data_IF_133556268313
#
_entry.id   IF_133556268313
#
_cell.length_a   1.000
_cell.length_b   1.000
_cell.length_c   1.000
_cell.angle_alpha   90.00
_cell.angle_beta   90.00
_cell.angle_gamma   90.00
#
_symmetry.space_group_name_H-M   'P 1'
#
loop_
_entity.id
_entity.type
_entity.pdbx_description
1 polymer ?
#
# COMPACT_ATOMS: atom_id res chain seq x y z
N UNK A 1 6.16 16.24 -2.34
CA UNK A 1 6.43 16.92 -3.40
C UNK A 1 5.15 16.91 -4.02
N UNK A 2 4.56 15.71 -4.64
CA UNK A 2 3.43 16.04 -5.89
C UNK A 2 2.41 16.25 -5.70
N UNK A 3 1.69 16.50 -4.25
CA UNK A 3 0.84 16.90 -3.59
C UNK A 3 1.17 18.40 -3.86
N UNK A 4 2.22 18.94 -3.23
CA UNK A 4 2.56 20.35 -3.49
C UNK A 4 2.06 21.00 -5.31
N UNK A 5 2.88 20.04 -6.09
CA UNK A 5 3.00 20.32 -7.41
C UNK A 5 1.19 20.09 -7.56
N UNK A 6 0.53 19.63 -7.75
CA UNK A 6 -0.90 19.06 -8.24
C UNK A 6 -1.86 20.26 -7.36
N UNK A 7 -1.34 20.80 -6.09
CA UNK A 7 -1.94 21.62 -5.32
C UNK A 7 -1.57 23.23 -6.69
N UNK A 8 -0.30 23.37 -6.84
CA UNK A 8 -0.18 25.08 -7.55
C UNK A 8 -0.57 24.33 -8.74
N UNK A 9 -0.52 22.97 -9.81
CA UNK A 9 -1.50 23.49 -11.14
C UNK A 9 -2.65 23.23 -11.03
N UNK A 10 -3.39 23.13 -10.21
CA UNK A 10 -4.68 23.56 -10.08
C UNK A 10 -5.31 25.02 -9.62
N UNK A 11 -4.22 26.03 -9.00
CA UNK A 11 -4.08 27.20 -8.72
C UNK A 11 -3.53 27.87 -9.92
N UNK A 12 -2.66 27.44 -11.00
CA UNK A 12 -2.79 28.07 -12.06
C UNK A 12 -3.46 27.73 -13.26
N UNK A 13 -4.54 26.30 -13.20
CA UNK A 13 -5.13 26.29 -14.48
C UNK A 13 -6.64 27.02 -13.69
N UNK A 14 -6.96 27.51 -12.74
CA UNK A 14 -8.07 28.87 -12.51
C UNK A 14 -7.68 29.92 -12.83
N UNK A 15 -6.36 30.76 -12.67
CA UNK A 15 -5.80 31.41 -13.27
C UNK A 15 -5.70 31.93 -14.54
N UNK A 16 -5.19 30.07 -15.40
CA UNK A 16 -5.24 30.75 -17.06
C UNK A 16 -6.73 30.63 -17.37
N UNK A 17 -7.71 29.91 -17.04
CA UNK A 17 -8.57 29.25 -17.41
C UNK A 17 -9.88 30.30 -16.77
N UNK A 18 -9.88 30.79 -15.68
CA UNK A 18 -11.23 31.16 -14.74
C UNK A 18 -10.65 32.31 -13.47
N UNK A 19 -10.51 33.21 -14.65
CA UNK A 19 -9.96 34.91 -13.93
C UNK A 19 -10.72 34.81 -13.03
N UNK A 20 -12.19 35.07 -12.83
CA UNK A 20 -13.05 35.75 -12.10
C UNK A 20 -12.60 34.50 -10.81
N UNK A 21 -12.41 33.70 -10.61
CA UNK A 21 -12.73 32.51 -9.76
C UNK A 21 -10.87 32.75 -8.86
N UNK A 22 -9.82 33.45 -9.69
CA UNK A 22 -8.87 33.60 -8.63
C UNK A 22 -9.36 33.95 -6.92
N UNK A 23 -8.63 33.97 -6.21
CA UNK A 23 -7.74 34.60 -5.03
C UNK A 23 -9.08 33.58 -4.25
N UNK A 24 -10.44 33.28 -4.87
CA UNK A 24 -11.38 32.85 -3.52
C UNK A 24 -11.21 31.06 -3.90
N UNK A 25 -10.64 30.87 -5.41
CA UNK A 25 -10.74 29.35 -5.46
C UNK A 25 -9.61 28.67 -4.42
N UNK A 26 -8.66 29.35 -4.18
CA UNK A 26 -7.66 28.99 -3.85
C UNK A 26 -7.05 28.65 -2.46
N UNK A 27 -8.54 28.40 -1.65
CA UNK A 27 -8.95 27.80 -0.28
C UNK A 27 -9.36 26.63 -0.22
N UNK A 28 -10.54 26.20 -1.45
CA UNK A 28 -11.07 24.71 -1.32
C UNK A 28 -9.78 24.05 -2.08
N UNK A 29 -9.09 24.55 -2.94
CA UNK A 29 -8.05 23.91 -3.59
C UNK A 29 -7.34 23.84 -2.77
N UNK A 30 -7.19 24.55 -1.56
CA UNK A 30 -5.74 24.39 -0.91
C UNK A 30 -6.25 23.24 0.74
N UNK A 31 -7.44 23.02 1.18
CA UNK A 31 -8.18 22.43 1.57
C UNK A 31 -8.03 21.03 1.62
N UNK A 32 -8.35 20.78 -0.22
CA UNK A 32 -9.10 19.84 -0.82
C UNK A 32 -7.44 19.19 -0.54
N UNK A 33 -6.11 19.64 -1.18
CA UNK A 33 -4.79 18.38 -1.06
C UNK A 33 -4.20 18.29 -0.03
N UNK A 34 -4.84 19.62 1.50
CA UNK A 34 -4.55 19.16 2.92
C UNK A 34 -5.09 18.12 2.96
N UNK A 35 -6.57 17.52 2.78
CA UNK A 35 -7.31 16.48 2.98
C UNK A 35 -6.45 15.54 2.59
N UNK A 36 -6.46 15.14 1.46
CA UNK A 36 -5.45 14.04 0.64
C UNK A 36 -4.55 13.59 1.49
N UNK A 37 -3.52 14.51 2.33
CA UNK A 37 -2.16 14.26 2.61
C UNK A 37 -2.38 13.92 3.81
N UNK A 38 -3.41 14.49 4.68
CA UNK A 38 -4.08 13.66 5.95
C UNK A 38 -4.36 12.17 5.69
N UNK A 39 -5.34 12.24 4.83
CA UNK A 39 -5.67 10.51 4.30
C UNK A 39 -4.71 9.32 4.40
N UNK A 40 -3.51 10.23 3.89
CA UNK A 40 -2.16 9.24 3.00
C UNK A 40 -1.74 8.92 4.63
N UNK A 41 -1.56 9.95 5.68
CA UNK A 41 -0.80 10.14 7.04
C UNK A 41 -1.99 8.83 8.42
N UNK A 42 -2.72 8.79 7.93
CA UNK A 42 -4.02 8.10 8.63
C UNK A 42 -5.03 8.70 9.07
N UNK A 43 -5.24 9.96 8.44
CA UNK A 43 -7.01 10.28 9.07
C UNK A 43 -8.16 9.39 8.98
N UNK A 44 -8.79 9.68 9.22
CA UNK A 44 -9.86 8.71 9.25
C UNK A 44 -11.11 9.76 7.90
N UNK A 45 -11.04 10.86 7.40
CA UNK A 45 -11.66 11.24 6.50
C UNK A 45 -11.98 10.52 5.41
N UNK A 46 -13.46 10.57 5.09
CA UNK A 46 -13.70 9.61 3.48
C UNK A 46 -12.81 10.40 2.34
N UNK A 47 -12.91 9.91 1.04
CA UNK A 47 -12.40 10.81 0.22
C UNK A 47 -13.83 11.20 -0.55
N UNK A 48 -14.82 10.63 -0.51
CA UNK A 48 -16.36 11.20 -0.79
C UNK A 48 -16.48 12.58 -0.22
N UNK A 49 -16.18 12.52 1.43
CA UNK A 49 -16.37 13.82 1.92
C UNK A 49 -15.56 14.43 1.71
N UNK A 50 -14.06 14.86 1.70
CA UNK A 50 -13.10 15.55 0.99
C UNK A 50 -13.45 16.45 -0.33
N UNK A 51 -14.36 15.39 -1.28
CA UNK A 51 -14.58 15.69 -2.67
C UNK A 51 -15.99 16.55 -2.78
N UNK A 52 -16.37 16.37 -1.77
CA UNK A 52 -18.04 17.02 -1.81
C UNK A 52 -17.78 17.97 -1.50
N UNK A 53 -16.61 18.37 -0.15
CA UNK A 53 -16.49 19.68 0.94
C UNK A 53 -16.42 20.40 -0.40
N UNK A 54 -15.18 19.77 -1.40
CA UNK A 54 -14.49 21.28 -2.25
C UNK A 54 -15.48 21.44 -3.19
N UNK A 55 -16.31 20.69 -3.91
CA UNK A 55 -17.69 21.07 -4.60
C UNK A 55 -18.30 21.83 -3.82
N UNK A 56 -18.91 21.48 -2.85
CA UNK A 56 -19.68 22.66 -1.83
C UNK A 56 -18.88 24.05 -1.49
N UNK A 57 -17.68 23.92 -1.73
CA UNK A 57 -17.00 25.24 -1.52
C UNK A 57 -17.01 26.36 -2.75
N UNK A 58 -17.14 24.99 -3.95
CA UNK A 58 -16.32 25.60 -5.27
C UNK A 58 -18.07 26.23 -6.11
N UNK A 59 -19.08 25.53 -5.95
CA UNK A 59 -19.60 25.88 -6.71
C UNK A 59 -20.80 27.39 -6.33
N UNK A 60 -20.90 27.78 -4.90
CA UNK A 60 -20.89 29.18 -4.97
C UNK A 60 -20.06 30.16 -5.63
N UNK A 61 -18.55 30.16 -5.68
CA UNK A 61 -17.90 30.99 -6.42
C UNK A 61 -18.44 30.44 -7.73
N UNK A 62 -18.71 29.10 -8.57
CA UNK A 62 -18.74 29.14 -9.66
C UNK A 62 -20.44 30.19 -10.37
N UNK A 63 -20.99 29.78 -9.56
CA UNK A 63 -22.38 30.24 -9.49
C UNK A 63 -22.32 32.03 -9.85
N UNK A 64 -21.93 32.28 -8.39
CA UNK A 64 -21.99 34.19 -8.33
C UNK A 64 -20.98 34.92 -9.54
N UNK A 65 -19.90 34.09 -10.05
CA UNK A 65 -18.91 34.29 -10.71
C UNK A 65 -19.17 34.42 -11.83
N UNK A 66 -19.49 32.74 -12.82
CA UNK A 66 -19.41 32.65 -13.90
C UNK A 66 -20.70 33.00 -14.12
N UNK A 67 -21.58 31.99 -13.69
CA UNK A 67 -22.94 31.87 -14.06
C UNK A 67 -23.80 33.00 -13.97
N UNK A 68 -23.87 33.45 -12.63
CA UNK A 68 -24.46 34.54 -12.71
C UNK A 68 -23.71 35.89 -12.11
N UNK A 69 -23.28 36.39 -13.03
CA UNK A 69 -21.93 37.77 -12.73
C UNK A 69 -23.48 38.83 -12.32
N UNK A 70 -23.10 39.33 -11.07
CA UNK A 70 -23.70 40.46 -10.50
C UNK A 70 -22.81 41.64 -11.39
N UNK A 71 -23.99 42.07 -12.00
CA UNK A 71 -23.91 43.46 -12.49
C UNK A 71 -23.43 44.69 -11.72
N UNK A 72 -22.23 45.24 -11.63
CA UNK A 72 -21.64 46.19 -11.01
C UNK A 72 -23.10 47.17 -10.64
N UNK A 73 -23.61 46.88 -9.67
CA UNK A 73 -24.53 48.29 -9.27
C UNK A 73 -25.75 47.72 -8.83
N UNK A 74 -26.15 46.50 -9.09
CA UNK A 74 -27.05 46.04 -9.15
C UNK A 74 -27.78 45.02 -8.07
N UNK A 75 -28.21 45.26 -6.95
CA UNK A 75 -28.92 44.26 -5.82
C UNK A 75 -29.75 43.19 -6.43
N UNK A 76 -29.16 42.14 -7.31
CA UNK A 76 -30.40 41.02 -7.19
C UNK A 76 -30.29 40.67 -5.86
N UNK A 77 -31.32 39.04 -6.31
CA UNK A 77 -31.13 38.57 -4.50
C UNK A 77 -29.77 37.60 -4.81
N UNK A 78 -29.33 37.99 -3.37
CA UNK A 78 -27.97 37.56 -3.25
C UNK A 78 -28.75 36.01 -2.65
N UNK A 79 -28.97 35.20 -2.91
CA UNK A 79 -28.84 33.80 -2.45
C UNK A 79 -28.02 33.36 -1.17
N UNK A 80 -28.78 32.94 -0.36
CA UNK A 80 -27.63 32.46 0.59
C UNK A 80 -26.26 30.82 -0.04
N UNK A 81 -24.99 31.00 0.00
CA UNK A 81 -24.32 30.44 0.10
C UNK A 81 -24.44 28.89 0.66
N UNK A 82 -24.98 28.62 1.45
CA UNK A 82 -25.86 27.77 1.96
C UNK A 82 -26.74 26.83 1.79
N UNK A 83 -27.64 27.55 0.44
CA UNK A 83 -28.27 27.01 -0.70
C UNK A 83 -27.54 26.35 -1.60
N UNK A 84 -26.91 27.06 -1.92
CA UNK A 84 -26.10 26.39 -2.68
C UNK A 84 -24.83 25.38 -2.98
N UNK A 85 -24.30 25.38 -1.42
CA UNK A 85 -23.29 24.57 -1.62
C UNK A 85 -24.05 22.86 -1.51
N UNK A 86 -25.53 22.65 -1.10
CA UNK A 86 -26.24 21.25 -1.45
C UNK A 86 -26.66 21.41 -2.44
N UNK A 87 -27.23 21.72 -3.36
CA UNK A 87 -27.96 22.30 -4.53
C UNK A 87 -26.98 21.61 -6.29
N UNK A 88 -25.71 21.61 -5.37
CA UNK A 88 -24.61 21.16 -6.99
C UNK A 88 -25.61 19.84 -7.06
N UNK A 89 -25.09 19.03 -6.26
CA UNK A 89 -25.55 17.75 -6.48
C UNK A 89 -26.73 17.48 -6.99
N UNK A 90 -28.11 17.80 -6.41
CA UNK A 90 -29.09 17.63 -7.17
C UNK A 90 -29.52 18.00 -8.61
N UNK A 91 -28.54 19.02 -9.00
CA UNK A 91 -29.10 19.53 -10.40
C UNK A 91 -27.55 18.81 -11.06
N UNK A 92 -26.83 18.30 -10.81
CA UNK A 92 -25.64 17.76 -11.05
C UNK A 92 -24.64 19.24 -12.23
N UNK A 93 -24.75 20.13 -11.15
CA UNK A 93 -24.27 21.17 -11.72
C UNK A 93 -22.64 20.90 -13.08
N UNK A 94 -21.84 20.01 -11.73
CA UNK A 94 -19.98 19.60 -12.41
C UNK A 94 -20.10 18.65 -13.06
N UNK A 95 -22.12 17.59 -13.42
CA UNK A 95 -21.67 16.80 -14.47
C UNK A 95 -21.25 15.13 -13.68
N UNK A 96 -20.61 14.38 -14.76
CA UNK A 96 -19.92 13.13 -13.81
C UNK A 96 -18.21 13.56 -13.21
N UNK A 97 -17.66 14.46 -13.65
CA UNK A 97 -16.65 14.92 -13.07
C UNK A 97 -16.58 14.87 -11.49
N UNK A 98 -17.29 15.01 -10.61
CA UNK A 98 -17.23 14.81 -9.40
C UNK A 98 -16.84 13.33 -8.61
N UNK A 99 -17.78 12.13 -9.52
CA UNK A 99 -18.09 10.71 -9.03
C UNK A 99 -16.14 9.79 -9.85
N UNK A 100 -15.89 10.61 -10.87
CA UNK A 100 -14.90 10.53 -11.58
C UNK A 100 -13.68 10.93 -10.65
N UNK A 101 -13.55 11.75 -9.91
CA UNK A 101 -12.56 12.46 -9.32
C UNK A 101 -12.99 11.39 -8.08
N UNK A 102 -13.77 11.28 -7.28
CA UNK A 102 -13.71 10.79 -6.53
C UNK A 102 -12.96 9.28 -6.40
N UNK A 103 -13.52 8.80 -7.43
CA UNK A 103 -13.42 6.93 -7.85
C UNK A 103 -11.69 6.58 -7.87
N UNK A 104 -11.28 7.98 -8.89
CA UNK A 104 -9.70 7.94 -9.09
C UNK A 104 -9.04 8.26 -7.54
N UNK A 105 -10.10 8.98 -6.63
CA UNK A 105 -8.85 9.42 -5.12
C UNK A 105 -9.20 8.01 -4.42
N UNK A 106 -9.99 7.73 -4.42
CA UNK A 106 -10.44 6.54 -3.11
C UNK A 106 -9.22 5.60 -3.50
N UNK A 107 -9.32 5.03 -4.91
CA UNK A 107 -7.95 3.67 -5.65
C UNK A 107 -6.83 4.06 -4.98
N UNK A 108 -6.47 5.70 -5.42
CA UNK A 108 -5.21 5.85 -5.81
C UNK A 108 -4.40 6.32 -3.89
N UNK A 109 -5.25 6.87 -3.46
CA UNK A 109 -5.47 7.60 -1.77
C UNK A 109 -4.85 6.35 -1.12
N UNK A 110 -6.18 5.23 -1.52
CA UNK A 110 -5.69 4.52 -0.41
C UNK A 110 -4.56 3.10 -0.64
N UNK A 111 -4.69 3.25 -1.74
CA UNK A 111 -3.25 2.36 -2.36
C UNK A 111 -1.62 2.79 -1.67
N UNK A 112 -1.69 4.41 -2.10
CA UNK A 112 -1.04 4.99 -1.32
C UNK A 112 -0.71 5.52 0.14
N UNK A 113 -1.72 4.84 0.96
CA UNK A 113 -1.87 4.88 2.42
C UNK A 113 -1.43 3.35 2.75
N UNK A 114 -1.84 2.93 2.38
CA UNK A 114 -1.75 1.25 2.56
C UNK A 114 0.05 1.32 2.13
N UNK A 115 0.44 1.31 1.39
CA UNK A 115 1.91 1.23 0.31
C UNK A 115 2.84 2.06 1.45
N UNK A 116 2.36 3.33 1.85
CA UNK A 116 2.96 4.02 3.54
C UNK A 116 3.29 3.00 4.97
N UNK A 117 2.20 2.46 5.07
CA UNK A 117 2.11 2.02 6.59
C UNK A 117 2.82 0.69 6.25
N UNK A 118 2.94 -0.08 5.24
CA UNK A 118 3.30 -1.17 5.19
C UNK A 118 5.02 -0.78 4.92
N UNK A 119 5.71 0.15 4.59
CA UNK A 119 6.98 1.21 4.33
C UNK A 119 7.42 1.24 5.82
N UNK A 120 6.47 1.78 6.81
CA UNK A 120 6.98 2.12 8.06
C UNK A 120 7.14 1.06 8.70
N UNK A 121 6.59 0.05 8.56
CA UNK A 121 6.34 -1.47 9.53
C UNK A 121 7.51 -2.19 8.75
N UNK A 122 7.45 -2.10 7.63
CA UNK A 122 9.14 -2.46 7.25
C UNK A 122 10.31 -1.87 7.73
N UNK A 123 10.39 -0.82 8.09
CA UNK A 123 11.35 0.12 8.93
C UNK A 123 11.55 -0.60 10.06
N UNK A 124 10.39 -0.37 11.07
CA UNK A 124 10.21 -0.78 12.39
C UNK A 124 10.67 -2.14 12.46
N UNK A 125 10.00 -3.37 11.91
CA UNK A 125 10.35 -4.90 11.96
C UNK A 125 11.71 -4.60 11.97
N UNK A 126 12.49 -4.29 10.59
CA UNK A 126 14.11 -4.00 10.38
C UNK A 126 15.05 -3.66 11.95
N UNK A 127 14.38 -2.35 12.21
CA UNK A 127 14.75 -1.91 13.64
C UNK A 127 14.97 -2.90 14.43
N UNK A 128 13.70 -3.62 14.86
CA UNK A 128 13.69 -4.57 15.77
C UNK A 128 13.91 -5.71 15.83
N UNK A 129 14.53 -6.30 14.48
CA UNK A 129 15.36 -7.44 14.46
C UNK A 129 17.01 -7.10 14.54
N UNK A 130 17.58 -5.87 14.70
CA UNK A 130 18.63 -5.34 14.35
C UNK A 130 19.32 -5.41 15.47
N UNK A 131 17.94 -5.30 16.59
CA UNK A 131 18.37 -5.26 17.95
C UNK A 131 18.38 -6.29 19.10
N UNK A 132 17.98 -7.52 18.36
CA UNK A 132 17.13 -8.46 19.26
C UNK A 132 18.58 -9.01 19.88
N UNK A 133 18.12 -9.76 21.09
CA UNK A 133 19.50 -9.87 22.21
C UNK A 133 19.19 -11.71 21.91
N UNK A 134 20.36 -12.09 21.42
CA UNK A 134 20.84 -13.65 21.72
C UNK A 134 21.10 -13.88 22.97
N UNK A 135 20.00 -14.45 23.17
CA UNK A 135 20.32 -15.95 24.49
C UNK A 135 21.86 -16.32 25.14
N UNK A 136 22.16 -16.56 26.44
CA UNK A 136 23.20 -16.68 27.37
C UNK A 136 23.65 -18.21 26.36
N UNK A 137 23.17 -19.23 26.13
CA UNK A 137 23.16 -20.85 25.47
C UNK A 137 23.99 -20.00 23.71
N UNK A 138 23.38 -19.18 23.47
CA UNK A 138 23.95 -19.09 21.97
C UNK A 138 25.27 -17.92 22.32
N UNK A 139 25.54 -17.08 22.84
CA UNK A 139 26.85 -16.67 23.30
C UNK A 139 27.68 -18.07 23.84
N UNK A 140 27.19 -18.97 24.44
CA UNK A 140 28.13 -20.41 24.78
C UNK A 140 28.93 -21.26 23.68
N UNK A 141 27.51 -21.37 22.52
CA UNK A 141 27.98 -22.14 21.70
C UNK A 141 29.07 -21.25 20.36
N UNK A 142 28.35 -19.66 20.11
CA UNK A 142 29.11 -18.90 19.65
C UNK A 142 31.28 -19.02 20.09
N UNK A 143 31.28 -18.83 21.57
CA UNK A 143 32.18 -19.10 22.16
C UNK A 143 33.25 -20.40 21.88
N UNK A 144 32.28 -21.19 21.84
CA UNK A 144 32.57 -23.11 21.42
C UNK A 144 33.33 -23.25 19.93
N UNK A 145 32.38 -22.30 19.04
CA UNK A 145 32.47 -22.29 17.52
C UNK A 145 34.00 -21.44 17.17
N UNK A 146 34.14 -20.00 17.64
CA UNK A 146 35.52 -19.21 17.26
C UNK A 146 36.81 -19.37 18.13
N UNK A 147 36.67 -19.95 19.40
CA UNK A 147 37.54 -19.36 21.01
C UNK A 147 38.12 -20.58 21.20
N UNK A 148 37.26 -21.87 21.42
CA UNK A 148 37.63 -23.03 22.14
C UNK A 148 39.07 -23.96 21.11
N UNK A 149 39.07 -23.61 20.05
CA UNK A 149 40.00 -24.06 19.73
C UNK A 149 41.63 -23.82 19.95
N UNK A 150 41.37 -22.15 20.22
CA UNK A 150 42.83 -21.79 21.01
C UNK A 150 42.91 -22.15 22.35
N UNK A 151 42.35 -22.15 22.94
CA UNK A 151 42.11 -22.73 24.12
C UNK A 151 42.53 -24.37 24.66
N UNK A 152 42.95 -25.03 23.68
CA UNK A 152 43.06 -26.33 23.37
C UNK A 152 44.28 -25.90 22.50
N UNK A 153 44.87 -25.12 22.31
CA UNK A 153 46.19 -25.38 21.99
C UNK A 153 45.93 -24.92 19.94
N UNK A 154 45.11 -25.13 19.67
CA UNK A 154 44.95 -24.83 18.06
C UNK A 154 44.38 -23.52 17.54
N UNK A 155 45.28 -22.50 17.72
CA UNK A 155 45.29 -21.06 17.23
C UNK A 155 45.25 -20.94 15.89
N UNK A 156 45.32 -22.12 14.84
CA UNK A 156 44.82 -21.55 13.12
C UNK A 156 43.88 -22.55 13.13
N UNK A 157 43.02 -23.19 13.73
CA UNK A 157 42.12 -24.30 13.57
C UNK A 157 40.74 -23.46 13.03
N UNK A 158 39.92 -22.96 11.64
CA UNK A 158 38.66 -22.45 11.35
C UNK A 158 37.89 -23.15 11.77
N UNK A 159 36.68 -23.36 12.43
CA UNK A 159 35.38 -24.17 12.09
C UNK A 159 35.33 -24.67 10.84
N UNK A 160 34.57 -26.17 10.57
CA UNK A 160 33.72 -25.92 10.29
C UNK A 160 32.87 -25.60 9.39
N UNK A 161 32.06 -25.36 7.80
CA UNK A 161 30.92 -24.43 7.66
C UNK A 161 30.09 -24.80 7.42
N UNK A 162 29.41 -26.44 7.78
CA UNK A 162 28.09 -27.54 8.50
C UNK A 162 28.16 -27.09 10.12
N UNK A 163 29.38 -26.90 10.80
CA UNK A 163 29.89 -26.48 11.59
C UNK A 163 28.94 -25.29 12.48
N UNK A 164 28.94 -24.09 11.83
CA UNK A 164 28.82 -23.12 11.74
C UNK A 164 27.56 -23.10 11.65
N UNK A 165 27.23 -23.52 10.43
CA UNK A 165 25.58 -23.07 9.41
C UNK A 165 24.75 -23.73 11.20
N UNK A 166 25.15 -24.67 11.54
CA UNK A 166 23.96 -25.50 12.31
C UNK A 166 24.25 -24.77 13.95
N UNK A 167 25.70 -23.77 14.57
CA UNK A 167 25.55 -22.98 15.40
C UNK A 167 24.66 -21.35 15.03
N UNK A 168 24.19 -21.15 13.95
CA UNK A 168 23.82 -19.92 13.64
C UNK A 168 22.39 -20.18 13.36
N UNK A 169 21.96 -21.35 12.98
CA UNK A 169 20.80 -21.57 12.88
C UNK A 169 20.24 -22.12 14.45
N UNK A 170 20.69 -22.46 15.16
CA UNK A 170 20.18 -22.38 16.59
C UNK A 170 20.72 -21.50 17.07
N UNK A 171 21.41 -19.97 16.64
CA UNK A 171 20.87 -19.03 17.28
C UNK A 171 20.20 -18.24 16.63
N UNK A 172 19.66 -17.95 15.61
CA UNK A 172 18.57 -17.76 14.87
C UNK A 172 17.50 -17.92 14.39
N UNK A 173 17.26 -19.17 15.80
CA UNK A 173 15.89 -19.78 14.91
C UNK A 173 14.58 -18.64 15.13
N UNK A 174 14.99 -18.02 16.55
CA UNK A 174 13.59 -16.91 16.58
C UNK A 174 13.50 -16.26 15.15
N UNK A 175 14.60 -15.83 14.79
CA UNK A 175 14.65 -14.69 13.61
C UNK A 175 14.25 -15.49 12.17
N UNK A 176 14.30 -16.73 11.95
CA UNK A 176 14.64 -17.74 10.56
C UNK A 176 12.90 -17.92 10.90
N UNK A 177 11.99 -17.63 12.43
CA UNK A 177 10.26 -17.80 12.19
C UNK A 177 9.46 -16.59 11.64
N UNK A 178 10.71 -15.51 11.13
CA UNK A 178 9.94 -14.12 10.55
C UNK A 178 9.92 -14.39 9.06
N UNK A 179 10.74 -15.21 8.27
CA UNK A 179 11.32 -15.81 7.17
C UNK A 179 9.89 -15.49 6.56
N UNK A 180 8.96 -16.48 6.72
CA UNK A 180 7.89 -16.54 5.62
C UNK A 180 6.66 -15.36 5.62
N UNK A 181 6.80 -14.93 6.77
CA UNK A 181 5.63 -13.41 6.90
C UNK A 181 6.41 -12.45 6.32
N UNK A 182 7.68 -12.23 6.44
CA UNK A 182 8.17 -11.40 5.90
C UNK A 182 8.47 -11.75 3.90
N UNK A 183 8.59 -12.59 3.39
CA UNK A 183 8.64 -12.93 2.48
C UNK A 183 6.80 -12.37 1.64
N UNK A 184 6.10 -12.98 2.48
CA UNK A 184 4.81 -12.62 2.01
C UNK A 184 4.66 -11.01 2.01
N UNK A 185 5.27 -10.50 2.97
CA UNK A 185 4.94 -8.71 3.28
C UNK A 185 5.56 -8.10 1.93
N UNK A 186 6.92 -8.24 1.24
CA UNK A 186 7.70 -7.97 0.10
C UNK A 186 6.67 -8.17 -1.28
N UNK A 187 6.38 -9.56 -1.16
CA UNK A 187 5.33 -9.53 -2.38
C UNK A 187 3.78 -9.05 -2.53
N UNK A 188 3.76 -8.97 -1.33
CA UNK A 188 2.26 -8.01 -1.29
C UNK A 188 2.37 -6.76 -1.43
N UNK A 189 3.89 -5.97 -0.73
CA UNK A 189 3.85 -5.01 -0.83
C UNK A 189 4.72 -4.41 -2.16
N UNK A 190 5.27 -5.16 -3.21
CA UNK A 190 5.40 -5.45 -4.81
C UNK A 190 4.23 -5.46 -5.18
N UNK A 191 3.17 -6.01 -5.05
CA UNK A 191 1.90 -6.09 -5.98
C UNK A 191 0.81 -5.14 -5.45
N UNK A 192 1.03 -4.51 -4.47
CA UNK A 192 0.41 -2.69 -4.53
C UNK A 192 1.16 -2.05 -4.74
N UNK A 193 2.56 -1.92 -5.36
CA UNK A 193 3.18 -0.87 -5.85
C UNK A 193 3.05 -1.11 -7.63
N UNK A 194 2.81 -2.49 -8.01
CA UNK A 194 2.48 -2.66 -9.15
C UNK A 194 1.16 -2.37 -9.77
N UNK A 195 0.14 -2.52 -8.52
CA UNK A 195 -0.50 -1.82 -9.15
C UNK A 195 -1.41 -0.28 -9.47
N UNK A 196 -0.39 0.34 -8.48
CA UNK A 196 -0.17 1.68 -8.76
C UNK A 196 0.51 2.33 -10.09
N UNK A 197 -0.79 1.79 -11.03
CA UNK A 197 -0.42 2.32 -12.31
C UNK A 197 -1.57 3.25 -12.99
N UNK A 198 -1.47 3.89 -14.20
CA UNK A 198 -2.37 4.67 -15.05
C UNK A 198 -2.90 5.63 -14.41
N UNK A 199 -4.66 5.19 -14.10
CA UNK A 199 -5.28 5.88 -13.69
C UNK A 199 -5.49 5.68 -12.20
N UNK A 200 -4.90 5.00 -11.69
CA UNK A 200 -5.04 4.65 -10.38
C UNK A 200 -3.35 4.92 -9.58
N UNK A 201 -2.80 5.42 -10.51
CA UNK A 201 -1.41 5.75 -9.51
C UNK A 201 -1.37 7.45 -9.37
N UNK A 202 -1.08 7.24 -7.64
CA UNK A 202 -1.36 8.64 -7.37
C UNK A 202 -0.45 10.14 -7.41
N UNK A 203 0.46 9.71 -8.71
CA UNK A 203 1.36 10.83 -8.77
C UNK A 203 0.67 11.55 -10.65
N UNK A 204 -0.20 10.26 -11.47
CA UNK A 204 -0.69 10.77 -12.14
C UNK A 204 -2.39 11.10 -11.84
N UNK A 205 -2.74 11.02 -10.90
CA UNK A 205 -4.00 11.15 -10.80
C UNK A 205 -3.90 12.41 -10.05
N UNK A 206 -3.14 12.70 -8.91
CA UNK A 206 -2.80 14.00 -8.21
C UNK A 206 -2.32 14.96 -9.19
N UNK A 207 -1.19 14.64 -10.45
CA UNK A 207 -0.95 16.00 -11.26
C UNK A 207 -1.77 15.92 -12.30
N UNK A 208 -2.68 15.42 -12.38
CA UNK A 208 -4.28 15.39 -13.69
C UNK A 208 -5.18 15.96 -12.86
N UNK A 209 -5.39 16.18 -11.21
CA UNK A 209 -6.29 16.62 -10.96
C UNK A 209 -7.29 17.87 -11.44
N UNK A 210 -6.07 18.71 -11.81
CA UNK A 210 -6.38 19.96 -12.28
C UNK A 210 -7.37 20.02 -13.71
N UNK A 211 -7.31 19.07 -14.58
CA UNK A 211 -7.93 18.77 -15.90
C UNK A 211 -9.43 18.44 -15.29
N UNK A 212 -9.64 17.95 -14.76
CA UNK A 212 -11.00 17.17 -14.14
C UNK A 212 -11.88 18.25 -13.07
N UNK A 213 -10.83 18.62 -12.64
CA UNK A 213 -11.92 19.89 -12.34
C UNK A 213 -12.05 21.45 -13.06
N UNK A 214 -11.13 21.58 -14.02
CA UNK A 214 -11.54 22.30 -15.09
C UNK A 214 -12.51 22.06 -16.28
N UNK A 215 -12.56 20.61 -16.72
CA UNK A 215 -14.05 19.62 -17.28
C UNK A 215 -15.09 20.06 -16.20
N UNK A 216 -15.41 19.88 -14.93
CA UNK A 216 -15.55 20.06 -14.22
C UNK A 216 -17.06 21.58 -14.51
N UNK A 217 -15.70 23.04 -14.05
CA UNK A 217 -16.36 23.95 -14.08
C UNK A 217 -16.57 24.75 -15.27
N UNK A 218 -15.91 24.13 -16.92
CA UNK A 218 -16.52 24.10 -17.89
C UNK A 218 -18.16 23.57 -18.51
N UNK A 219 -18.40 22.24 -17.13
CA UNK A 219 -19.88 21.78 -17.81
C UNK A 219 -20.50 22.40 -17.40
N UNK A 220 -20.53 23.24 -16.03
CA UNK A 220 -21.55 24.59 -15.08
C UNK A 220 -21.54 25.43 -16.41
N UNK A 221 -20.96 25.84 -16.99
CA UNK A 221 -20.64 27.08 -17.47
C UNK A 221 -21.49 26.68 -18.67
N UNK A 222 -21.41 25.58 -19.46
CA UNK A 222 -22.34 25.01 -20.62
C UNK A 222 -23.41 25.51 -20.40
N UNK A 223 -23.71 24.75 -18.84
CA UNK A 223 -25.58 24.59 -18.56
C UNK A 223 -25.52 25.76 -18.11
N UNK A 224 -25.46 27.11 -18.11
CA UNK A 224 -25.35 27.87 -16.94
C UNK A 224 -26.78 28.21 -17.25
N UNK A 225 -27.66 29.12 -18.21
CA UNK A 225 -29.08 28.95 -18.23
C UNK A 225 -29.82 27.97 -17.88
N UNK A 226 -29.87 26.76 -17.94
CA UNK A 226 -30.59 26.17 -17.00
C UNK A 226 -29.84 25.63 -15.55
N UNK A 227 -29.17 26.00 -15.02
CA UNK A 227 -28.25 25.67 -13.44
C UNK A 227 -29.02 27.45 -13.18
N UNK A 228 -29.18 28.39 -13.32
CA UNK A 228 -29.09 29.48 -13.45
C UNK A 228 -30.86 29.73 -13.26
N UNK A 229 -31.58 29.07 -13.62
CA UNK A 229 -33.17 28.82 -13.91
C UNK A 229 -33.61 28.34 -12.49
N UNK A 230 -32.71 26.73 -12.67
CA UNK A 230 -33.22 25.80 -11.48
C UNK A 230 -32.66 26.55 -9.74
N UNK A 231 -31.43 27.04 -9.76
CA UNK A 231 -31.30 27.69 -8.69
C UNK A 231 -31.84 29.09 -8.29
N UNK A 232 -32.75 29.73 -9.09
CA UNK A 232 -33.51 30.91 -9.18
C UNK A 232 -34.93 30.06 -8.15
N UNK A 233 -35.36 29.13 -8.87
CA UNK A 233 -36.34 28.51 -8.66
C UNK A 233 -36.56 27.57 -7.11
N UNK A 234 -34.87 27.27 -6.67
CA UNK A 234 -34.81 26.39 -5.67
C UNK A 234 -34.40 27.41 -4.66
N UNK A 235 -33.09 28.23 -4.49
CA UNK A 235 -32.91 29.17 -3.66
C UNK A 235 -33.61 30.97 -3.73
N UNK A 236 -34.03 31.00 -4.44
CA UNK A 236 -35.00 31.89 -4.86
C UNK A 236 -36.25 32.64 -4.31
N UNK A 237 -37.16 31.72 -3.21
CA UNK A 237 -38.36 32.07 -2.32
C UNK A 237 -37.62 33.40 -1.70
N UNK A 238 -37.88 34.31 -2.12
CA UNK A 238 -38.47 35.53 -1.76
C UNK A 238 -39.29 36.09 -2.88
N UNK A 239 -40.25 36.83 -2.56
CA UNK A 239 -41.33 37.04 -3.92
C UNK A 239 -40.87 37.91 -4.67
N UNK A 240 -40.82 37.68 -5.82
CA UNK A 240 -40.54 38.45 -7.10
C UNK A 240 -41.08 40.18 -7.12
N UNK A 241 -40.26 41.31 -7.70
CA UNK A 241 -40.83 41.96 -7.77
C UNK A 241 -40.37 42.33 -9.58
N UNK A 242 -41.05 41.85 -10.44
CA UNK A 242 -40.96 41.96 -11.90
C UNK A 242 -40.52 43.12 -11.92
N UNK A 243 -39.32 43.09 -12.74
CA UNK A 243 -38.66 44.47 -13.85
C UNK A 243 -38.14 43.56 -14.74
N UNK A 244 -38.84 43.96 -16.27
CA UNK A 244 -38.65 43.55 -17.91
C UNK A 244 -37.60 44.46 -17.95
N UNK A 245 -36.17 43.78 -18.81
CA UNK A 245 -35.39 44.80 -19.23
C UNK A 245 -34.88 44.31 -20.95
N UNK A 246 -35.13 44.46 -21.97
CA UNK A 246 -34.76 44.00 -23.20
C UNK A 246 -33.20 43.69 -23.46
N UNK A 247 -33.70 43.10 -24.18
CA UNK A 247 -32.21 42.54 -25.43
C UNK A 247 -31.54 42.67 -26.45
N UNK A 248 -30.29 43.07 -26.16
CA UNK A 248 -29.22 43.39 -27.10
C UNK A 248 -28.45 42.36 -27.41
N UNK A 249 -27.89 41.96 -28.51
CA UNK A 249 -26.96 40.70 -28.15
C UNK A 249 -25.33 41.73 -28.84
N UNK A 250 -24.03 41.23 -27.79
CA UNK A 250 -23.01 41.44 -28.20
C UNK A 250 -22.23 40.28 -28.15
N UNK A 251 -21.52 39.76 -29.41
CA UNK A 251 -21.01 39.12 -30.41
C UNK A 251 -19.81 39.55 -29.70
N UNK A 252 -18.71 38.42 -28.83
CA UNK A 252 -17.27 38.50 -29.17
C UNK A 252 -16.14 37.06 -28.94
N UNK A 253 -15.14 36.92 -29.14
CA UNK A 253 -14.65 35.65 -30.33
C UNK A 253 -13.90 34.95 -28.64
N UNK A 254 -14.32 33.46 -28.99
CA UNK A 254 -13.54 32.84 -28.08
C UNK A 254 -12.61 32.39 -29.04
N UNK A 255 -11.05 32.78 -27.75
CA UNK A 255 -10.07 32.53 -27.88
C UNK A 255 -9.71 31.07 -26.92
N UNK A 256 -9.02 30.16 -28.11
CA UNK A 256 -8.43 28.92 -27.52
C UNK A 256 -7.46 28.91 -26.62
N UNK A 257 -7.58 27.11 -25.65
CA UNK A 257 -6.65 27.25 -24.71
C UNK A 257 -5.04 27.01 -24.82
N UNK A 258 -4.26 27.82 -24.16
CA UNK A 258 -2.89 27.86 -25.12
C UNK A 258 -2.65 26.54 -23.86
N UNK A 259 -1.77 25.86 -24.56
CA UNK A 259 -0.95 24.33 -24.00
C UNK A 259 0.07 24.66 -23.37
N UNK A 260 -0.03 23.98 -22.15
CA UNK A 260 0.47 24.05 -20.87
C UNK A 260 1.93 22.74 -21.38
N UNK A 261 2.81 23.10 -21.72
CA UNK A 261 4.03 22.55 -22.46
C UNK A 261 4.80 21.70 -21.35
N UNK A 262 4.34 20.33 -20.80
CA UNK A 262 5.21 19.98 -20.24
C UNK A 262 6.77 19.09 -20.36
N UNK A 263 7.22 20.14 -19.87
CA UNK A 263 8.54 19.39 -20.10
C UNK A 263 9.12 17.81 -19.96
N UNK A 264 9.88 17.11 -20.35
CA UNK A 264 10.24 15.58 -20.39
C UNK A 264 10.90 15.71 -19.24
N UNK A 265 9.54 14.54 -18.25
CA UNK A 265 10.54 14.37 -16.95
C UNK A 265 11.18 13.16 -17.23
N UNK A 266 11.99 13.21 -16.49
CA UNK A 266 13.12 11.46 -16.63
C UNK A 266 12.28 10.72 -15.54
N UNK A 267 11.59 9.72 -16.07
CA UNK A 267 10.97 8.19 -15.73
C UNK A 267 12.22 7.77 -14.02
N UNK A 268 13.04 8.13 -14.00
CA UNK A 268 13.52 8.03 -12.96
C UNK A 268 13.76 9.04 -11.20
N UNK A 269 13.54 10.01 -11.76
CA UNK A 269 12.77 11.57 -11.40
C UNK A 269 11.40 11.44 -10.76
N UNK A 270 10.46 10.88 -11.38
CA UNK A 270 9.02 10.46 -10.54
C UNK A 270 8.99 10.13 -9.65
N UNK A 271 7.87 10.39 -9.02
CA UNK A 271 7.64 9.27 -7.58
C UNK A 271 7.37 7.85 -8.22
N UNK A 272 6.96 7.47 -9.21
CA UNK A 272 6.56 5.95 -10.21
C UNK A 272 7.73 5.50 -9.92
N UNK A 273 8.64 6.08 -10.87
CA UNK A 273 10.12 5.68 -10.95
C UNK A 273 10.88 5.03 -9.66
N UNK A 274 10.87 5.93 -8.66
CA UNK A 274 11.64 5.69 -7.56
C UNK A 274 10.82 4.60 -6.48
N UNK A 275 9.36 4.61 -6.76
CA UNK A 275 8.32 3.30 -6.26
C UNK A 275 8.90 1.91 -6.92
N UNK A 276 9.07 2.17 -8.36
CA UNK A 276 9.79 0.72 -9.17
C UNK A 276 10.64 0.61 -8.80
N UNK A 277 12.17 1.41 -8.93
CA UNK A 277 13.34 0.62 -8.47
C UNK A 277 13.75 0.73 -7.14
N UNK A 278 12.78 1.34 -6.06
CA UNK A 278 12.98 0.88 -4.78
C UNK A 278 12.21 -0.97 -4.93
N UNK A 279 11.28 -1.26 -4.99
CA UNK A 279 10.82 -2.67 -5.30
C UNK A 279 11.29 -3.22 -5.62
N UNK A 280 11.96 -3.05 -7.08
CA UNK A 280 13.61 -3.93 -7.41
C UNK A 280 14.66 -4.52 -6.56
N UNK A 281 14.97 -2.99 -6.03
CA UNK A 281 16.00 -3.09 -4.64
C UNK A 281 15.39 -4.15 -3.89
N UNK A 282 14.17 -3.98 -3.21
CA UNK A 282 13.96 -4.55 -1.79
C UNK A 282 13.57 -5.76 -1.98
N UNK A 283 13.30 -6.62 -3.25
CA UNK A 283 13.25 -7.76 -3.61
C UNK A 283 14.47 -8.71 -3.60
N UNK A 284 15.56 -7.97 -3.68
CA UNK A 284 16.74 -8.98 -3.45
C UNK A 284 16.69 -8.97 -1.70
N UNK A 285 16.11 -8.93 -1.25
CA UNK A 285 16.19 -9.09 0.43
C UNK A 285 15.26 -9.77 0.86
N UNK A 286 13.92 -10.60 -0.26
CA UNK A 286 13.15 -11.69 0.38
C UNK A 286 13.79 -12.62 1.32
N UNK A 287 14.52 -12.80 1.01
CA UNK A 287 15.46 -14.16 1.82
C UNK A 287 16.09 -14.06 2.68
N UNK A 288 15.98 -12.45 2.89
CA UNK A 288 17.65 -11.73 4.01
C UNK A 288 17.43 -12.86 5.42
N UNK A 289 16.38 -12.98 5.93
CA UNK A 289 16.25 -14.08 7.11
C UNK A 289 16.04 -15.34 7.16
N UNK A 290 16.11 -15.80 5.94
CA UNK A 290 16.57 -17.67 6.28
C UNK A 290 17.92 -17.93 5.62
N UNK A 291 18.26 -16.54 4.85
CA UNK A 291 19.80 -16.80 4.71
C UNK A 291 21.09 -16.52 5.45
N UNK A 292 20.53 -15.46 6.79
CA UNK A 292 21.55 -15.12 7.78
C UNK A 292 22.59 -16.14 7.77
N UNK A 293 22.21 -17.83 7.98
CA UNK A 293 23.23 -18.16 8.89
C UNK A 293 23.95 -18.65 7.95
N UNK A 294 23.62 -18.72 6.47
CA UNK A 294 24.76 -19.13 6.11
C UNK A 294 25.72 -18.15 5.36
N UNK A 295 24.87 -16.57 5.02
CA UNK A 295 25.93 -15.51 5.01
C UNK A 295 27.01 -15.11 5.93
N UNK A 296 26.52 -15.07 7.49
CA UNK A 296 27.47 -15.09 8.39
C UNK A 296 28.70 -16.39 8.42
N UNK A 297 28.58 -17.17 8.09
CA UNK A 297 29.11 -18.35 7.57
C UNK A 297 30.44 -18.43 6.54
N UNK A 298 29.84 -17.76 5.61
CA UNK A 298 30.48 -17.45 4.37
C UNK A 298 31.77 -16.40 4.45
N UNK A 299 31.71 -15.42 5.31
CA UNK A 299 32.90 -14.37 5.83
C UNK A 299 33.55 -15.16 6.46
N UNK A 300 35.11 -14.86 5.43
CA UNK A 300 36.72 -15.16 5.66
C UNK A 300 37.21 -15.78 6.91
N UNK A 301 35.94 -16.42 7.70
CA UNK A 301 36.58 -17.01 9.01
C UNK A 301 36.23 -18.58 8.87
N UNK A 302 35.87 -19.51 8.19
CA UNK A 302 35.27 -20.86 7.90
C UNK A 302 35.96 -21.30 6.45
N UNK A 303 36.41 -22.40 6.76
CA UNK A 303 37.09 -23.11 5.84
C UNK A 303 36.03 -24.02 4.35
N UNK A 304 36.02 -23.88 3.51
CA UNK A 304 35.04 -23.81 2.72
C UNK A 304 35.30 -25.25 2.17
N UNK A 305 36.44 -26.06 2.11
CA UNK A 305 36.53 -27.58 1.55
C UNK A 305 37.67 -28.22 2.06
N UNK A 306 37.43 -29.36 2.37
CA UNK A 306 38.27 -30.27 2.47
C UNK A 306 39.59 -30.51 3.38
N UNK A 307 39.75 -29.66 3.98
CA UNK A 307 41.01 -29.42 4.88
C UNK A 307 40.20 -29.68 5.97
N UNK A 308 41.19 -30.09 7.06
CA UNK A 308 40.66 -30.27 8.96
C UNK A 308 40.52 -28.81 8.83
N UNK A 309 39.60 -29.05 10.08
CA UNK A 309 38.76 -28.13 10.47
C UNK A 309 38.09 -28.35 11.91
N UNK A 310 37.10 -27.50 12.68
CA UNK A 310 36.76 -27.38 14.06
C UNK A 310 35.53 -27.76 13.99
N UNK A 311 35.45 -29.02 14.63
CA UNK A 311 33.45 -29.45 14.60
C UNK A 311 33.00 -28.83 16.05
N UNK A 312 33.97 -28.42 16.97
CA UNK A 312 33.14 -27.81 18.35
C UNK A 312 33.98 -29.06 18.89
N UNK A 313 34.87 -29.95 19.22
CA UNK A 313 35.83 -30.86 19.87
C UNK A 313 36.58 -30.97 19.35
N UNK A 314 36.90 -31.43 18.26
CA UNK A 314 38.66 -31.20 17.60
C UNK A 314 38.34 -31.10 16.27
N UNK A 315 39.57 -31.87 15.49
CA UNK A 315 39.78 -30.93 14.07
C UNK A 315 39.62 -32.25 13.48
N UNK A 316 38.78 -32.37 12.44
CA UNK A 316 37.88 -33.13 11.67
C UNK A 316 38.21 -32.89 9.97
N UNK A 317 38.50 -33.74 9.43
CA UNK A 317 37.81 -33.81 7.35
C UNK A 317 36.85 -33.94 7.12
N UNK A 318 35.60 -33.71 7.93
CA UNK A 318 34.09 -34.10 7.67
C UNK A 318 33.39 -33.69 8.89
N UNK A 319 32.46 -32.52 8.52
CA UNK A 319 31.72 -32.53 9.39
C UNK A 319 30.32 -32.84 9.08
N UNK A 320 29.95 -33.99 9.11
CA UNK A 320 28.46 -34.66 9.04
C UNK A 320 27.46 -33.59 9.92
N UNK A 321 26.55 -33.07 9.61
CA UNK A 321 25.26 -32.45 10.15
C UNK A 321 24.51 -33.63 10.67
N UNK A 322 24.52 -33.55 12.45
CA UNK A 322 23.67 -34.99 12.46
C UNK A 322 22.21 -34.55 11.74
N UNK A 323 21.69 -35.56 10.61
CA UNK A 323 21.05 -34.99 10.03
C UNK A 323 19.47 -34.60 10.64
N UNK A 324 18.85 -33.67 10.51
CA UNK A 324 17.65 -32.90 11.12
C UNK A 324 16.78 -33.51 12.06
N UNK A 325 17.75 -33.87 13.10
CA UNK A 325 17.23 -34.45 14.26
C UNK A 325 18.02 -33.10 15.21
N UNK A 326 16.79 -31.90 15.74
CA UNK A 326 17.43 -30.57 16.12
C UNK A 326 18.41 -31.24 17.02
N UNK A 327 19.65 -30.31 17.08
CA UNK A 327 20.57 -30.57 17.92
C UNK A 327 19.96 -30.04 19.27
N UNK A 328 19.48 -31.04 20.10
CA UNK A 328 19.36 -30.17 21.38
C UNK A 328 20.50 -30.37 21.91
N UNK A 329 21.16 -29.32 21.83
CA UNK A 329 22.53 -28.14 23.22
C UNK A 329 21.02 -28.61 24.44
N UNK A 330 21.66 -29.72 24.99
CA UNK A 330 20.86 -30.54 26.22
C UNK A 330 20.32 -29.41 26.94
N UNK A 331 18.80 -29.48 27.06
CA UNK A 331 18.05 -28.68 27.46
C UNK A 331 17.03 -29.67 28.31
N UNK A 332 17.45 -30.13 29.07
CA UNK A 332 16.04 -31.28 30.42
C UNK A 332 15.03 -30.31 30.61
N UNK A 333 14.02 -29.59 29.35
CA UNK A 333 12.82 -29.20 30.07
C UNK A 333 12.61 -29.16 28.40
N UNK A 334 11.60 -29.88 27.78
CA UNK A 334 10.74 -30.00 27.19
C UNK A 334 9.34 -29.58 27.34
N UNK A 335 9.03 -28.28 26.76
CA UNK A 335 7.87 -27.63 26.23
C UNK A 335 7.74 -26.60 25.69
N UNK A 336 7.19 -26.41 24.55
CA UNK A 336 6.92 -25.11 23.99
C UNK A 336 7.25 -23.90 24.51
N UNK A 337 8.75 -23.80 23.53
CA UNK A 337 10.05 -22.25 23.61
C UNK A 337 8.88 -21.20 22.64
N UNK A 338 8.23 -20.76 23.43
CA UNK A 338 7.26 -19.37 23.41
C UNK A 338 8.11 -18.74 22.68
N UNK A 339 7.72 -18.22 21.40
CA UNK A 339 9.05 -17.32 20.43
C UNK A 339 9.19 -16.14 21.65
N UNK A 340 10.48 -15.66 21.53
CA UNK A 340 10.67 -14.47 21.73
C UNK A 340 9.46 -13.34 21.73
N UNK A 341 8.92 -12.84 22.84
CA UNK A 341 7.72 -11.81 22.94
C UNK A 341 7.66 -10.66 21.72
N UNK A 342 8.79 -10.50 21.45
CA UNK A 342 9.11 -9.59 20.24
C UNK A 342 9.07 -9.76 19.15
N UNK A 343 9.17 -11.12 19.11
CA UNK A 343 9.35 -11.93 17.55
C UNK A 343 8.14 -12.08 17.20
N UNK A 344 7.17 -13.25 18.54
CA UNK A 344 5.53 -12.73 18.23
C UNK A 344 5.23 -11.84 18.37
N UNK A 345 5.12 -10.51 18.43
CA UNK A 345 4.70 -9.58 17.84
C UNK A 345 4.86 -8.40 16.87
N UNK A 346 6.52 -9.09 15.82
CA UNK A 346 6.68 -8.63 14.81
C UNK A 346 5.70 -9.61 14.04
N UNK A 347 5.82 -11.12 13.85
CA UNK A 347 5.14 -12.33 12.93
C UNK A 347 3.60 -11.34 13.38
N UNK A 348 2.78 -11.16 14.10
CA UNK A 348 1.45 -11.01 14.02
C UNK A 348 1.05 -9.50 13.45
N UNK A 349 2.38 -8.64 13.82
CA UNK A 349 2.10 -6.95 12.80
C UNK A 349 2.53 -7.26 11.22
N UNK A 350 3.09 -8.44 10.89
CA UNK A 350 3.45 -8.55 9.07
C UNK A 350 2.13 -9.48 9.17
N UNK A 351 1.75 -10.39 9.79
CA UNK A 351 0.40 -11.14 9.39
C UNK A 351 -0.34 -9.98 8.93
N UNK A 352 -0.82 -9.19 9.98
CA UNK A 352 -1.57 -7.85 9.65
C UNK A 352 -2.03 -7.20 8.75
N UNK A 353 0.04 -6.65 8.42
CA UNK A 353 0.02 -5.89 7.43
C UNK A 353 -0.58 -6.45 5.72
N UNK A 354 0.12 -7.84 6.02
CA UNK A 354 -0.18 -8.80 4.71
C UNK A 354 -1.60 -8.78 4.75
N UNK A 355 -2.44 -8.76 5.82
CA UNK A 355 -4.04 -9.15 5.54
C UNK A 355 -4.51 -7.80 4.67
N UNK A 356 -3.97 -6.65 5.60
CA UNK A 356 -4.38 -5.23 4.45
C UNK A 356 -3.63 -5.10 2.96
N UNK A 357 -2.53 -5.51 2.78
CA UNK A 357 -2.26 -5.38 1.14
C UNK A 357 -2.84 -6.14 0.31
N UNK A 358 -3.31 -7.61 1.35
CA UNK A 358 -4.17 -8.38 -0.10
C UNK A 358 -5.78 -7.44 -0.24
N UNK A 359 -6.00 -7.09 0.67
CA UNK A 359 -7.39 -6.18 1.10
C UNK A 359 -7.60 -5.07 -0.06
N UNK A 360 -6.28 -4.30 0.48
CA UNK A 360 -6.41 -3.16 -1.11
C UNK A 360 -6.28 -3.43 -2.33
N UNK A 361 -5.72 -5.34 -2.64
CA UNK A 361 -5.92 -5.37 -4.28
C UNK A 361 -7.11 -5.70 -4.48
N UNK A 362 -7.89 -5.91 -3.54
CA UNK A 362 -9.34 -6.56 -3.86
C UNK A 362 -10.17 -4.99 -5.02
N UNK A 363 -9.54 -3.45 -4.66
CA UNK A 363 -10.09 -2.93 -5.42
C UNK A 363 -9.83 -2.76 -6.86
N UNK A 364 -8.08 -3.32 -7.20
CA UNK A 364 -7.74 -3.38 -8.73
C UNK A 364 -8.15 -5.29 -9.49
N UNK A 365 -9.14 -5.81 -8.41
CA UNK A 365 -9.74 -7.24 -9.03
C UNK A 365 -11.09 -6.81 -9.54
N UNK A 366 -11.44 -5.55 -9.67
CA UNK A 366 -13.15 -4.73 -10.48
C UNK A 366 -12.39 -4.07 -11.57
N UNK A 367 -10.96 -4.10 -11.63
CA UNK A 367 -11.00 -3.16 -13.12
C UNK A 367 -10.48 -4.64 -13.62
N UNK A 368 -11.68 -4.61 -14.66
CA UNK A 368 -11.27 -5.91 -15.48
C UNK A 368 -10.14 -6.23 -16.22
N UNK A 369 -9.45 -6.98 -16.31
CA UNK A 369 -8.75 -7.82 -16.85
C UNK A 369 -9.30 -9.27 -17.48
N UNK A 370 -9.33 -8.78 -18.85
CA UNK A 370 -10.07 -9.96 -19.61
C UNK A 370 -8.97 -11.64 -19.37
N UNK A 371 -7.30 -10.81 -19.36
CA UNK A 371 -6.15 -11.81 -19.27
C UNK A 371 -6.35 -12.75 -18.40
N UNK A 372 -6.46 -12.04 -16.92
CA UNK A 372 -6.18 -12.63 -15.76
C UNK A 372 -7.59 -13.38 -15.34
N UNK A 373 -8.75 -13.32 -16.32
CA UNK A 373 -9.86 -14.44 -15.90
C UNK A 373 -9.47 -15.37 -16.90
N UNK A 374 -8.82 -14.98 -17.60
CA UNK A 374 -8.49 -16.28 -19.20
C UNK A 374 -7.18 -17.11 -18.66
N UNK A 375 -6.23 -16.44 -17.69
CA UNK A 375 -4.78 -17.12 -17.07
C UNK A 375 -5.59 -17.89 -15.65
N UNK A 376 -6.81 -17.44 -15.33
CA UNK A 376 -7.00 -18.01 -13.91
C UNK A 376 -7.61 -19.08 -14.25
N UNK A 377 -8.54 -18.92 -15.63
CA UNK A 377 -9.24 -19.88 -16.38
C UNK A 377 -8.44 -20.93 -17.18
N UNK A 378 -7.18 -20.78 -17.58
CA UNK A 378 -6.19 -21.28 -18.37
C UNK A 378 -5.66 -22.42 -16.70
N UNK A 379 -5.16 -21.67 -15.81
CA UNK A 379 -4.85 -22.32 -14.90
C UNK A 379 -6.03 -23.39 -13.78
N UNK A 380 -7.00 -22.82 -14.02
CA UNK A 380 -8.18 -23.75 -13.66
C UNK A 380 -8.37 -24.95 -14.18
N UNK A 381 -8.54 -24.79 -15.68
CA UNK A 381 -8.35 -26.20 -16.49
C UNK A 381 -7.31 -26.90 -16.85
N UNK A 382 -5.86 -26.71 -16.27
CA UNK A 382 -4.89 -27.04 -16.23
C UNK A 382 -4.93 -28.65 -15.67
N UNK A 383 -4.69 -29.59 -16.34
CA UNK A 383 -4.53 -30.87 -15.77
C UNK A 383 -3.80 -31.06 -14.97
N UNK A 384 -2.49 -30.56 -14.27
CA UNK A 384 -1.68 -30.61 -13.42
C UNK A 384 -2.41 -30.30 -12.28
N UNK A 385 -3.00 -28.73 -12.20
CA UNK A 385 -4.02 -27.88 -11.03
C UNK A 385 -5.05 -29.01 -10.21
N UNK A 386 -5.41 -29.38 -11.28
CA UNK A 386 -6.61 -30.43 -11.27
C UNK A 386 -6.08 -32.06 -10.72
N UNK A 387 -5.18 -32.01 -10.81
CA UNK A 387 -4.40 -33.47 -10.25
C UNK A 387 -3.72 -32.80 -9.10
N UNK A 388 -3.52 -32.16 -8.77
CA UNK A 388 -2.69 -31.82 -7.64
C UNK A 388 -3.77 -30.87 -6.74
N UNK A 389 -5.08 -30.49 -7.17
CA UNK A 389 -6.00 -30.51 -5.78
C UNK A 389 -7.05 -31.94 -5.58
N UNK A 390 -7.06 -32.73 -6.66
CA UNK A 390 -7.41 -34.20 -5.89
C UNK A 390 -6.44 -34.87 -5.64
N UNK A 391 -5.25 -34.58 -5.42
CA UNK A 391 -4.67 -35.03 -4.50
C UNK A 391 -4.60 -35.08 -3.38
N UNK A 392 -4.94 -33.30 -2.58
CA UNK A 392 -5.06 -32.61 -1.71
C UNK A 392 -6.65 -33.42 -0.84
N UNK A 393 -7.29 -33.28 -1.87
CA UNK A 393 -8.99 -33.65 -1.32
C UNK A 393 -8.73 -35.14 -1.20
N UNK A 394 -8.01 -36.25 -1.83
CA UNK A 394 -7.85 -37.39 -1.06
C UNK A 394 -6.86 -37.27 0.06
N UNK A 395 -5.61 -36.86 0.64
CA UNK A 395 -5.03 -36.62 1.54
C UNK A 395 -5.96 -36.03 2.72
N UNK A 396 -6.93 -34.95 2.64
CA UNK A 396 -7.61 -34.30 3.80
C UNK A 396 -8.88 -35.44 4.03
N UNK A 397 -9.49 -35.90 3.14
CA UNK A 397 -10.36 -37.36 3.30
C UNK A 397 -9.83 -38.47 3.79
N UNK A 398 -8.36 -38.91 3.48
CA UNK A 398 -7.29 -40.04 4.71
C UNK A 398 -7.56 -39.52 6.08
N UNK A 399 -7.45 -38.45 6.09
CA UNK A 399 -6.41 -37.45 7.06
C UNK A 399 -7.94 -37.37 8.41
N UNK A 400 -9.09 -37.24 7.61
CA UNK A 400 -10.60 -36.98 8.30
C UNK A 400 -10.74 -38.32 9.14
N UNK A 401 -10.24 -39.77 8.34
CA UNK A 401 -10.75 -41.14 8.72
C UNK A 401 -9.68 -41.16 9.54
N UNK A 402 -8.62 -41.23 9.08
CA UNK A 402 -7.47 -41.31 10.61
C UNK A 402 -7.48 -40.74 12.06
N UNK A 403 -8.30 -39.70 11.90
CA UNK A 403 -9.09 -38.91 12.85
C UNK A 403 -10.30 -39.56 13.52
N UNK A 404 -11.36 -39.97 12.98
CA UNK A 404 -12.22 -40.71 13.20
C UNK A 404 -12.03 -42.28 13.85
N UNK A 405 -10.82 -42.55 13.55
CA UNK A 405 -10.66 -44.02 13.43
C UNK A 405 -9.80 -43.96 14.71
N UNK A 406 -9.05 -43.19 15.18
CA UNK A 406 -8.19 -42.63 16.41
C UNK A 406 -9.28 -42.26 17.56
N UNK A 407 -10.64 -41.23 17.38
CA UNK A 407 -11.51 -40.74 18.49
C UNK A 407 -12.23 -42.50 18.99
N UNK A 408 -12.47 -43.42 17.95
CA UNK A 408 -12.84 -44.66 18.31
C UNK A 408 -12.36 -44.98 19.14
N UNK A 409 -11.13 -45.40 18.41
CA UNK A 409 -10.02 -46.07 19.87
C UNK A 409 -9.52 -45.29 21.14
N UNK A 410 -9.53 -44.32 21.52
CA UNK A 410 -9.85 -43.31 22.43
C UNK A 410 -11.63 -43.43 23.42
N UNK A 411 -12.13 -43.82 22.79
CA UNK A 411 -13.60 -44.07 23.23
C UNK A 411 -13.93 -45.74 23.67
N UNK A 412 -13.35 -46.48 22.72
CA UNK A 412 -12.79 -47.74 23.54
C UNK A 412 -12.03 -48.32 24.46
N UNK A 413 -11.07 -47.15 24.52
CA UNK A 413 -9.49 -47.44 25.60
C UNK A 413 -10.68 -46.90 27.03
N UNK A 414 -11.54 -45.78 26.81
CA UNK A 414 -11.95 -45.07 27.95
C UNK A 414 -13.54 -45.95 28.33
N UNK A 415 -14.12 -46.75 27.68
CA UNK A 415 -15.04 -47.84 28.10
C UNK A 415 -14.17 -48.70 28.83
N UNK A 416 -13.22 -49.27 28.81
CA UNK A 416 -12.26 -50.44 29.28
C UNK A 416 -11.58 -49.92 30.54
N UNK A 417 -11.50 -48.94 31.48
CA UNK A 417 -11.25 -48.44 32.53
C UNK A 417 -12.07 -48.06 33.20
#
# INVERSE_FOLDING_TARGET
MVIRHARNYTNLMFRSNFRELVGEASNPVGELFTDMSLYILGSDTNVDDMVNSFFDNLFPLVYHRLLNPMKKGSRGPEFSMECLRTLWREVGAFGPFPKVIMTRLSHSLLATRVFVQALNLGIEIINTTDHLKFGKECGRALLKLWYCPGCQGLLLAKPCVGYCQLVMHACLNHVTEVHQYWQEYINGLGAVASGMQGIYDAENVLLKMYTLIRDAVLHANRNRLRLSTVVSNVCGNAPQRLVRSAHIPVTRPVEEPRRIKNAPIDPKETLSGRRREFIISLRSFSNFYSTLPETLCNHESVMQNNSYCWNGQEMTERFVSPGVKKPQIHNPEGKNKIPEPVVSQIIDKLKHINKVLVGSLAQYASVEYPWLQSVMNGLRSSKIVRQVLSMKKKQDARMSRTNDNIEQVRTMILMNR
#
